data_IF_255604623470
#
_entry.id   IF_255604623470
#
_cell.length_a   1.000
_cell.length_b   1.000
_cell.length_c   1.000
_cell.angle_alpha   90.00
_cell.angle_beta   90.00
_cell.angle_gamma   90.00
#
_symmetry.space_group_name_H-M   'P 1'
#
loop_
_entity.id
_entity.type
_entity.pdbx_description
1 polymer ?
#
# COMPACT_ATOMS: atom_id res chain seq x y z
N UNK A 1 4.06 14.31 1.86
CA UNK A 1 3.38 14.36 3.16
C UNK A 1 2.87 12.58 3.11
N UNK A 2 2.91 12.28 2.15
CA UNK A 2 2.24 10.44 1.96
C UNK A 2 3.03 9.40 2.54
N UNK A 3 4.83 9.40 2.89
CA UNK A 3 5.24 8.59 3.16
C UNK A 3 5.26 9.31 4.86
N UNK A 4 4.73 10.09 5.57
CA UNK A 4 4.81 10.17 6.96
C UNK A 4 3.54 9.68 6.94
N UNK A 5 2.24 9.72 6.97
CA UNK A 5 0.82 8.95 7.13
C UNK A 5 0.82 7.29 7.11
N UNK A 6 1.88 6.83 6.25
CA UNK A 6 2.01 5.89 5.79
C UNK A 6 2.58 5.00 7.15
N UNK A 7 3.86 5.31 6.89
CA UNK A 7 4.37 4.93 8.33
C UNK A 7 3.94 5.45 9.97
N UNK A 8 3.14 6.60 10.40
CA UNK A 8 2.30 6.66 11.07
C UNK A 8 1.43 5.38 11.26
N UNK A 9 0.66 4.73 9.94
CA UNK A 9 -0.10 3.88 9.68
C UNK A 9 0.34 2.94 10.32
N UNK A 10 1.48 2.51 10.08
CA UNK A 10 2.46 1.10 9.70
C UNK A 10 3.13 1.11 11.46
N UNK A 11 3.08 2.28 12.47
CA UNK A 11 3.83 2.20 13.82
C UNK A 11 2.41 1.88 15.00
N UNK A 12 1.01 2.20 14.39
CA UNK A 12 -0.12 1.83 15.18
C UNK A 12 -0.41 0.52 15.08
N UNK A 13 0.08 -0.53 13.55
CA UNK A 13 0.31 -1.69 13.62
C UNK A 13 1.08 -2.06 14.26
N UNK A 14 2.48 -1.40 14.43
CA UNK A 14 3.40 -2.30 15.51
C UNK A 14 3.30 -1.72 16.80
N UNK A 15 2.43 -0.83 17.14
CA UNK A 15 2.20 -0.44 18.68
C UNK A 15 1.04 -1.44 19.35
N UNK A 16 0.25 -2.17 18.53
CA UNK A 16 -0.63 -3.16 18.62
C UNK A 16 -0.12 -4.81 18.51
N UNK A 17 0.74 -4.86 17.52
CA UNK A 17 1.61 -5.92 17.91
C UNK A 17 2.53 -6.22 19.10
N UNK A 18 3.47 -5.47 19.77
CA UNK A 18 4.09 -4.77 20.93
C UNK A 18 3.51 -4.88 22.07
N UNK A 19 2.02 -4.30 21.90
CA UNK A 19 1.61 -4.36 23.64
C UNK A 19 0.53 -5.84 23.19
N UNK A 20 0.41 -6.78 22.56
CA UNK A 20 -0.05 -7.91 22.37
C UNK A 20 1.08 -8.58 23.18
N UNK A 21 2.44 -8.62 22.64
CA UNK A 21 3.54 -9.68 23.28
C UNK A 21 4.34 -8.82 24.66
N UNK A 22 3.73 -7.76 25.19
CA UNK A 22 4.42 -7.02 26.27
C UNK A 22 3.20 -5.67 26.70
N UNK A 23 2.06 -6.29 27.56
CA UNK A 23 1.27 -4.59 27.70
C UNK A 23 1.94 -3.74 28.53
N UNK A 24 2.92 -4.56 29.39
CA UNK A 24 3.39 -2.92 29.77
C UNK A 24 4.41 -1.77 29.63
N UNK A 25 4.72 -2.17 27.88
CA UNK A 25 5.34 -1.04 27.07
C UNK A 25 3.89 -0.62 26.85
N UNK A 26 2.45 -0.68 26.81
CA UNK A 26 1.56 0.51 26.48
C UNK A 26 1.62 1.76 27.81
N UNK A 27 1.95 1.16 29.08
CA UNK A 27 1.99 1.97 29.97
C UNK A 27 3.23 2.73 30.00
N UNK A 28 4.02 2.32 29.58
CA UNK A 28 5.59 3.02 29.84
C UNK A 28 5.33 4.88 29.26
N UNK A 29 5.92 5.24 30.54
CA UNK A 29 5.39 6.97 30.25
C UNK A 29 4.81 7.63 30.62
N UNK A 30 3.57 6.75 31.18
CA UNK A 30 2.52 7.89 32.22
C UNK A 30 1.52 8.41 31.37
N UNK A 31 1.41 9.71 31.62
CA UNK A 31 0.75 10.97 31.18
C UNK A 31 1.68 11.63 29.74
N UNK A 32 2.74 11.29 30.09
CA UNK A 32 3.73 12.07 28.78
C UNK A 32 2.98 11.81 27.33
N UNK A 33 2.91 12.52 26.74
CA UNK A 33 2.62 13.25 25.74
C UNK A 33 3.09 14.22 24.98
N UNK A 34 3.37 13.94 23.43
CA UNK A 34 4.18 14.83 22.49
C UNK A 34 3.76 14.70 21.38
N UNK A 35 3.23 16.02 20.60
CA UNK A 35 2.58 15.78 19.90
C UNK A 35 1.49 15.01 19.45
N UNK A 36 0.28 14.96 20.66
CA UNK A 36 -1.03 13.92 21.00
C UNK A 36 -0.39 12.44 20.61
N UNK A 37 0.94 12.21 20.69
CA UNK A 37 1.22 10.60 20.81
C UNK A 37 1.48 10.25 22.11
N UNK A 38 1.29 9.23 22.77
CA UNK A 38 2.07 8.36 23.88
C UNK A 38 3.45 8.27 23.79
N UNK A 39 4.19 8.48 24.72
CA UNK A 39 5.62 7.54 24.87
C UNK A 39 5.99 6.39 23.84
N UNK A 40 5.00 5.70 24.53
CA UNK A 40 4.92 3.96 23.32
C UNK A 40 4.78 4.37 21.87
N UNK A 41 3.90 5.14 21.32
CA UNK A 41 3.37 5.86 20.21
C UNK A 41 4.54 6.48 19.29
N UNK A 42 5.71 7.09 19.98
CA UNK A 42 6.68 7.44 19.62
C UNK A 42 7.68 6.76 19.25
N UNK A 43 8.05 5.84 20.10
CA UNK A 43 9.22 4.85 20.03
C UNK A 43 9.05 4.23 18.89
N UNK A 44 7.44 3.84 18.40
CA UNK A 44 7.23 2.64 17.63
C UNK A 44 7.17 3.45 16.30
N UNK A 45 6.49 4.63 16.73
CA UNK A 45 6.57 5.75 15.04
C UNK A 45 8.43 5.75 14.74
N UNK A 46 8.79 6.06 15.62
CA UNK A 46 10.40 6.46 15.28
C UNK A 46 10.66 4.76 15.20
N UNK A 47 11.03 3.75 15.50
CA UNK A 47 11.37 2.31 15.23
C UNK A 47 11.02 2.17 13.72
N UNK A 48 9.66 2.23 13.59
CA UNK A 48 9.07 2.02 12.06
C UNK A 48 9.75 3.01 10.83
N UNK A 49 9.76 4.11 11.09
CA UNK A 49 10.18 5.13 10.42
C UNK A 49 11.64 5.00 9.87
N UNK A 50 12.61 4.74 10.46
CA UNK A 50 14.17 4.26 10.85
C UNK A 50 14.61 2.80 10.40
N UNK A 51 13.24 1.61 10.36
CA UNK A 51 13.36 0.68 9.27
C UNK A 51 13.22 1.44 7.98
N UNK A 52 12.31 2.01 8.00
CA UNK A 52 11.85 2.51 6.22
C UNK A 52 12.88 3.61 6.15
N UNK A 53 13.34 4.11 6.35
CA UNK A 53 14.14 5.58 5.72
C UNK A 53 15.55 4.16 5.03
N UNK A 54 15.83 3.20 6.54
CA UNK A 54 16.90 2.15 6.53
C UNK A 54 16.97 1.07 5.02
N UNK A 55 15.94 0.97 4.61
CA UNK A 55 15.31 0.11 3.59
C UNK A 55 15.54 0.78 2.20
N UNK A 56 15.29 2.49 2.40
CA UNK A 56 15.12 3.61 1.45
C UNK A 56 16.78 3.67 1.45
N UNK A 57 17.70 3.52 2.22
CA UNK A 57 19.07 3.99 1.17
C UNK A 57 19.49 2.72 1.12
N UNK A 58 19.06 1.43 0.74
CA UNK A 58 19.31 -0.08 0.09
C UNK A 58 19.25 0.36 -1.17
N UNK A 59 18.37 1.38 -1.90
CA UNK A 59 18.27 1.96 -3.40
C UNK A 59 17.28 0.79 -4.01
N UNK A 60 17.17 0.90 -5.29
CA UNK A 60 15.83 0.42 -6.19
C UNK A 60 16.05 -1.08 -5.98
N UNK A 61 17.37 -1.78 -6.02
CA UNK A 61 17.70 -3.23 -5.99
C UNK A 61 16.74 -3.88 -4.72
N UNK A 62 17.36 -2.88 -3.43
CA UNK A 62 16.49 -3.95 -2.04
C UNK A 62 14.98 -3.67 -2.70
N UNK A 63 14.49 -2.49 -2.44
CA UNK A 63 13.70 -2.09 -2.72
C UNK A 63 12.72 -3.04 -3.36
N UNK A 64 12.91 -3.42 -4.55
CA UNK A 64 12.21 -4.09 -5.75
C UNK A 64 12.14 -5.58 -4.88
N UNK A 65 13.44 -6.39 -4.11
CA UNK A 65 13.37 -7.53 -3.97
C UNK A 65 12.33 -7.50 -2.64
N UNK A 66 12.05 -6.68 -1.86
CA UNK A 66 11.48 -6.20 -0.71
C UNK A 66 10.40 -6.76 -0.70
N UNK A 67 9.68 -5.34 -2.52
CA UNK A 67 8.21 -5.26 -2.84
C UNK A 67 7.61 -6.12 -3.18
N UNK A 68 8.89 -7.08 -3.73
CA UNK A 68 8.51 -8.38 -4.78
C UNK A 68 8.06 -9.88 -3.81
N UNK A 69 8.53 -10.03 -2.50
CA UNK A 69 8.35 -10.55 -1.49
C UNK A 69 6.67 -9.91 -1.11
N UNK A 70 6.65 -8.71 -0.33
CA UNK A 70 5.67 -7.96 0.01
C UNK A 70 4.12 -7.83 -0.50
N UNK A 71 4.24 -8.10 -1.75
CA UNK A 71 3.16 -8.34 -2.45
C UNK A 71 2.38 -9.40 -2.50
N UNK A 72 3.01 -10.17 -2.83
CA UNK A 72 2.04 -11.98 -2.73
C UNK A 72 1.96 -12.12 -1.40
N UNK A 73 2.63 -11.32 -0.14
CA UNK A 73 2.13 -11.61 1.46
C UNK A 73 1.55 -10.84 1.73
N UNK A 74 0.88 -9.62 0.99
CA UNK A 74 -0.25 -8.84 1.22
C UNK A 74 -1.80 -9.91 0.72
N UNK A 75 -1.46 -10.01 -1.01
CA UNK A 75 -2.65 -10.80 -1.06
C UNK A 75 -3.27 -12.47 -0.62
N UNK A 76 -2.13 -12.86 0.03
CA UNK A 76 -2.73 -14.04 0.69
C UNK A 76 -3.48 -13.59 1.92
N UNK A 77 -2.69 -12.34 2.93
CA UNK A 77 -3.79 -11.50 4.13
C UNK A 77 -4.76 -11.20 3.73
N UNK A 78 -4.71 -9.89 2.46
CA UNK A 78 -6.27 -9.55 2.38
C UNK A 78 -7.32 -10.80 1.60
N UNK A 79 -7.13 -11.31 0.85
CA UNK A 79 -7.54 -12.54 0.06
C UNK A 79 -7.92 -14.01 1.16
N UNK A 80 -7.28 -14.18 2.20
CA UNK A 80 -7.68 -15.01 3.53
C UNK A 80 -8.65 -14.06 4.31
N UNK A 81 -8.36 -12.82 4.43
CA UNK A 81 -9.48 -12.11 5.35
C UNK A 81 -10.67 -11.73 4.85
N UNK A 82 -10.50 -12.02 3.49
CA UNK A 82 -12.16 -11.75 2.28
C UNK A 82 -12.64 -13.16 2.87
N UNK A 83 -11.70 -14.11 2.17
CA UNK A 83 -12.68 -15.54 2.13
C UNK A 83 -12.86 -16.03 3.90
N UNK A 84 -12.25 -15.69 4.50
CA UNK A 84 -13.28 -15.86 5.98
C UNK A 84 -14.34 -14.94 5.77
N UNK A 85 -14.44 -13.45 5.69
CA UNK A 85 -15.34 -12.34 6.02
C UNK A 85 -16.83 -13.34 5.24
N UNK A 86 -16.75 -13.71 4.26
CA UNK A 86 -17.57 -14.50 3.44
C UNK A 86 -18.10 -15.74 3.40
N UNK A 87 -17.12 -16.07 4.64
CA UNK A 87 -17.59 -17.98 5.00
C UNK A 87 -18.04 -17.40 6.36
N UNK A 88 -18.16 -16.12 7.16
CA UNK A 88 -19.17 -15.70 8.14
C UNK A 88 -20.56 -15.16 7.72
N UNK A 89 -20.52 -14.80 6.59
CA UNK A 89 -22.12 -13.67 6.73
C UNK A 89 -22.25 -13.71 4.94
N UNK A 90 -21.52 -14.93 4.45
CA UNK A 90 -21.89 -14.73 2.79
C UNK A 90 -21.92 -13.58 1.98
N UNK A 91 -22.32 -14.33 0.87
CA UNK A 91 -21.88 -12.58 -0.33
C UNK A 91 -23.05 -11.50 -0.76
N UNK A 92 -24.25 -12.44 0.42
CA UNK A 92 -25.96 -11.79 0.17
C UNK A 92 -25.88 -10.21 0.80
N UNK A 93 -25.51 -10.60 1.96
CA UNK A 93 -25.27 -9.15 3.10
C UNK A 93 -24.13 -8.10 2.75
N UNK A 94 -23.04 -8.71 2.16
CA UNK A 94 -21.97 -7.64 1.63
C UNK A 94 -22.32 -6.91 0.48
N UNK A 95 -23.36 -6.98 -0.45
CA UNK A 95 -23.94 -6.70 -1.73
C UNK A 95 -25.25 -5.67 -1.32
N UNK A 96 -25.80 -6.02 -0.65
CA UNK A 96 -26.65 -5.74 -0.14
C UNK A 96 -26.80 -4.72 1.16
N UNK A 97 -25.17 -4.29 1.27
CA UNK A 97 -24.94 -3.67 2.55
C UNK A 97 -24.87 -1.51 1.72
N UNK A 98 -25.62 -0.67 2.29
CA UNK A 98 -26.08 0.06 2.08
C UNK A 98 -25.35 1.26 3.29
N UNK A 99 -24.59 1.63 3.05
CA UNK A 99 -23.79 2.71 4.05
C UNK A 99 -24.60 4.18 4.27
N UNK A 100 -24.77 4.20 5.85
CA UNK A 100 -25.85 5.35 6.32
C UNK A 100 -25.49 6.37 5.63
N UNK A 101 -24.23 6.84 5.51
CA UNK A 101 -23.77 8.28 4.72
C UNK A 101 -24.70 8.82 3.72
N UNK A 102 -24.81 7.55 2.31
CA UNK A 102 -25.85 7.90 1.51
C UNK A 102 -27.44 8.39 1.79
N UNK A 103 -27.71 7.81 2.81
CA UNK A 103 -29.30 8.32 2.81
C UNK A 103 -28.99 10.25 3.00
N UNK A 104 -28.12 10.62 3.57
CA UNK A 104 -28.00 11.52 3.74
C UNK A 104 -27.63 12.49 3.09
N UNK A 105 -27.61 12.22 1.66
CA UNK A 105 -26.83 12.94 0.64
C UNK A 105 -27.92 13.24 -0.96
N UNK A 106 -28.78 14.74 -0.19
CA UNK A 106 -29.81 15.15 -1.56
C UNK A 106 -29.09 15.10 -2.79
N UNK A 107 -28.09 14.58 -2.97
CA UNK A 107 -27.48 15.23 -4.64
C UNK A 107 -26.86 13.95 -4.72
N UNK A 108 -27.08 12.87 -5.04
CA UNK A 108 -26.51 11.70 -5.19
C UNK A 108 -25.13 12.10 -7.08
N UNK A 109 -25.74 12.93 -7.91
CA UNK A 109 -25.09 13.37 -8.92
C UNK A 109 -23.64 13.86 -8.23
N UNK A 110 -23.89 14.89 -8.00
CA UNK A 110 -22.54 15.44 -7.19
C UNK A 110 -21.63 14.58 -6.46
N UNK A 111 -22.45 13.90 -5.46
CA UNK A 111 -21.54 12.88 -4.87
C UNK A 111 -20.64 12.01 -5.53
N UNK A 112 -21.42 11.47 -6.90
CA UNK A 112 -20.62 10.95 -7.83
C UNK A 112 -18.96 11.37 -8.52
N UNK A 113 -19.32 12.60 -8.69
CA UNK A 113 -18.27 13.43 -9.27
C UNK A 113 -17.15 13.63 -8.20
N UNK A 114 -17.34 13.51 -6.44
CA UNK A 114 -16.86 13.69 -5.56
C UNK A 114 -15.95 12.39 -5.59
N UNK A 115 -16.49 11.07 -5.52
CA UNK A 115 -16.04 10.30 -5.37
C UNK A 115 -14.99 9.73 -6.46
N UNK A 116 -15.20 10.33 -7.80
CA UNK A 116 -14.59 10.28 -9.24
C UNK A 116 -13.19 10.91 -8.65
N UNK A 117 -13.53 12.86 -8.18
CA UNK A 117 -12.60 13.44 -8.03
C UNK A 117 -11.90 12.42 -6.88
N UNK A 118 -11.97 12.24 -5.67
CA UNK A 118 -11.07 11.58 -5.13
C UNK A 118 -10.63 10.28 -5.69
N UNK A 119 -10.65 9.14 -6.09
CA UNK A 119 -10.07 8.35 -6.60
C UNK A 119 -8.99 9.03 -7.79
N UNK A 120 -9.61 9.59 -8.53
CA UNK A 120 -8.06 10.19 -9.65
C UNK A 120 -7.06 11.07 -8.77
N UNK A 121 -7.48 11.72 -7.96
CA UNK A 121 -6.38 12.45 -6.96
C UNK A 121 -5.76 11.41 -6.32
N UNK A 122 -5.98 10.52 -5.75
CA UNK A 122 -4.89 9.39 -5.62
C UNK A 122 -4.21 9.06 -6.56
N UNK A 123 -4.02 9.01 -7.38
CA UNK A 123 -3.23 8.30 -8.77
C UNK A 123 -2.82 9.70 -9.32
N UNK A 124 -2.72 10.94 -8.97
CA UNK A 124 -2.40 11.91 -9.55
C UNK A 124 -0.79 12.39 -9.28
N UNK A 125 -0.54 11.75 -8.22
CA UNK A 125 1.33 11.77 -7.47
C UNK A 125 2.14 10.10 -8.10
N UNK A 126 1.50 9.67 -8.46
CA UNK A 126 2.24 8.60 -9.26
C UNK A 126 2.37 8.76 -10.68
N UNK A 127 1.38 9.34 -11.19
CA UNK A 127 0.89 9.86 -12.79
C UNK A 127 2.33 10.73 -12.88
N UNK A 128 2.54 11.81 -12.39
CA UNK A 128 3.94 12.76 -12.46
C UNK A 128 4.96 12.38 -12.30
N UNK A 129 5.25 10.80 -11.46
CA UNK A 129 6.54 10.35 -11.15
C UNK A 129 6.35 9.18 -12.22
N UNK A 130 5.56 8.85 -13.05
CA UNK A 130 5.80 7.80 -14.03
C UNK A 130 7.24 7.88 -14.71
N UNK A 131 7.37 8.94 -15.02
CA UNK A 131 9.08 8.99 -15.73
C UNK A 131 9.87 8.35 -15.33
N UNK A 132 9.95 8.46 -13.64
CA UNK A 132 11.15 7.74 -12.99
C UNK A 132 11.64 6.46 -13.22
N UNK A 133 10.40 6.15 -12.97
CA UNK A 133 9.74 4.60 -13.84
C UNK A 133 10.07 4.06 -14.53
N UNK A 134 9.93 4.98 -16.35
CA UNK A 134 10.11 4.27 -17.03
C UNK A 134 11.56 5.29 -17.57
N UNK A 135 12.05 5.57 -17.16
CA UNK A 135 13.18 6.22 -17.41
C UNK A 135 14.00 5.13 -18.32
N UNK A 136 14.43 3.50 -18.00
CA UNK A 136 14.92 2.15 -18.16
C UNK A 136 13.99 1.56 -19.37
N UNK A 137 12.92 2.18 -20.16
CA UNK A 137 12.43 1.42 -21.03
C UNK A 137 13.07 1.89 -22.23
N UNK A 138 12.97 0.47 -23.28
CA UNK A 138 13.95 0.75 -24.23
C UNK A 138 12.69 1.16 -25.40
N UNK A 139 11.11 0.79 -25.20
CA UNK A 139 10.07 0.78 -26.09
C UNK A 139 8.53 1.34 -25.65
N UNK A 140 7.97 2.31 -25.99
CA UNK A 140 6.96 2.48 -25.62
C UNK A 140 6.11 1.34 -25.50
N UNK A 141 6.02 0.48 -26.60
CA UNK A 141 5.49 -0.95 -26.52
C UNK A 141 5.38 -1.70 -25.26
N UNK A 142 6.47 -1.04 -24.82
CA UNK A 142 6.67 -2.68 -23.20
C UNK A 142 6.41 -1.91 -22.18
N UNK A 143 6.06 -0.32 -22.28
CA UNK A 143 5.89 0.62 -21.40
C UNK A 143 4.36 0.56 -21.15
N UNK A 144 3.84 0.63 -22.81
CA UNK A 144 2.21 0.43 -22.18
C UNK A 144 1.57 -1.36 -22.55
N UNK A 145 2.54 -2.31 -22.88
CA UNK A 145 2.20 -3.51 -21.95
C UNK A 145 1.95 -3.52 -20.49
N UNK A 146 3.88 -3.05 -19.70
CA UNK A 146 3.70 -3.00 -18.61
C UNK A 146 2.56 -2.29 -17.74
N UNK A 147 2.62 -1.14 -17.83
CA UNK A 147 1.63 -0.22 -17.21
C UNK A 147 -0.18 -1.20 -17.42
N UNK A 148 0.04 -1.53 -18.26
CA UNK A 148 -1.68 -2.23 -18.40
C UNK A 148 -1.69 -3.63 -17.93
N UNK A 149 -0.84 -4.20 -17.74
CA UNK A 149 -0.69 -5.30 -17.15
C UNK A 149 -0.07 -4.61 -15.75
N UNK A 150 0.21 -4.34 -15.07
CA UNK A 150 0.17 -3.80 -13.93
C UNK A 150 -1.22 -3.31 -13.39
N UNK A 151 -1.84 -2.44 -13.89
CA UNK A 151 -3.73 -2.03 -13.69
C UNK A 151 -4.23 -3.32 -13.34
N UNK A 152 -4.39 -4.02 -14.68
CA UNK A 152 -5.20 -4.77 -14.77
C UNK A 152 -5.29 -6.32 -13.73
N UNK A 153 -3.90 -6.46 -13.45
CA UNK A 153 -4.11 -8.21 -13.13
C UNK A 153 -2.99 -7.52 -11.74
N UNK A 154 -3.34 -7.44 -10.68
CA UNK A 154 -2.98 -6.56 -9.21
C UNK A 154 -1.47 -7.89 -8.69
N UNK A 155 -1.92 -9.13 -8.85
CA UNK A 155 -1.27 -10.26 -8.56
C UNK A 155 -0.10 -10.06 -9.52
N UNK A 156 -0.09 -9.97 -11.16
CA UNK A 156 1.09 -9.27 -11.89
C UNK A 156 1.95 -8.07 -11.61
N UNK A 157 2.08 -7.09 -10.40
CA UNK A 157 2.67 -6.14 -9.97
C UNK A 157 4.09 -6.65 -9.77
N UNK A 158 4.15 -7.81 -9.50
CA UNK A 158 5.20 -8.34 -9.77
C UNK A 158 5.71 -8.67 -11.38
N UNK A 159 4.85 -9.09 -12.23
CA UNK A 159 4.96 -9.35 -13.39
C UNK A 159 5.12 -8.16 -14.36
N UNK A 160 4.14 -6.69 -13.99
CA UNK A 160 4.51 -5.40 -14.74
C UNK A 160 6.19 -4.76 -14.87
N UNK A 161 6.53 -5.14 -13.27
CA UNK A 161 8.01 -4.80 -12.99
C UNK A 161 8.44 -5.80 -13.55
N UNK A 162 8.29 -6.90 -13.59
CA UNK A 162 9.18 -8.08 -14.09
C UNK A 162 8.84 -8.23 -15.81
N UNK A 163 8.05 -7.54 -16.62
CA UNK A 163 7.95 -7.28 -17.96
C UNK A 163 9.24 -6.55 -18.40
N UNK A 164 9.69 -5.44 -17.53
CA UNK A 164 10.77 -4.45 -17.56
C UNK A 164 12.26 -5.09 -17.67
N UNK A 165 12.13 -6.08 -16.36
CA UNK A 165 13.21 -6.94 -16.01
C UNK A 165 13.27 -7.99 -16.65
N UNK A 166 12.12 -8.99 -17.39
CA UNK A 166 12.13 -9.79 -18.27
C UNK A 166 13.17 -9.11 -19.35
N UNK A 167 12.67 -8.29 -20.05
CA UNK A 167 13.51 -7.67 -21.06
C UNK A 167 14.94 -6.95 -20.84
N UNK A 168 15.31 -7.36 -19.55
CA UNK A 168 16.59 -7.51 -19.19
C UNK A 168 17.41 -9.02 -19.32
N UNK A 169 16.70 -9.83 -18.97
CA UNK A 169 16.73 -10.90 -18.72
C UNK A 169 17.06 -12.27 -20.33
N UNK A 170 16.29 -11.31 -21.16
CA UNK A 170 15.86 -12.09 -22.40
C UNK A 170 17.08 -11.50 -23.62
N UNK A 171 17.70 -10.37 -23.60
CA UNK A 171 18.79 -10.10 -24.26
C UNK A 171 20.39 -10.53 -23.32
N UNK A 172 20.28 -11.08 -22.26
CA UNK A 172 21.79 -11.56 -21.79
C UNK A 172 21.32 -13.13 -22.23
N UNK A 173 20.60 -13.61 -22.71
CA UNK A 173 20.64 -15.13 -23.69
C UNK A 173 21.00 -15.07 -24.95
N UNK A 174 20.89 -13.22 -25.37
CA UNK A 174 21.12 -13.73 -26.66
C UNK A 174 22.37 -12.52 -27.49
N UNK A 175 23.31 -12.48 -26.95
CA UNK A 175 24.72 -12.00 -26.34
C UNK A 175 25.49 -13.22 -26.16
#
# INVERSE_FOLDING_TARGET
MWFGLQCYAGSLACLILIGKIWPGFLTLGGDFTLLGLSLPGLITFLLFWLVNVGIGFGGGKVLNKFTAILNPCIYIVFGGMAIWAISLVGLGPIFDYIPSGIQKAENSGFLFLVVINAVVAVWAAPAVSASDFTQNAHSFREQALGQTLGFSCGLYSVCGRWGMYYCRSQYSLRR
#
